data_IF_529058180146
#
_entry.id   IF_529058180146
#
_cell.length_a   1.000
_cell.length_b   1.000
_cell.length_c   1.000
_cell.angle_alpha   90.00
_cell.angle_beta   90.00
_cell.angle_gamma   90.00
#
_symmetry.space_group_name_H-M   'P 1'
#
loop_
_entity.id
_entity.type
_entity.pdbx_description
1 polymer ?
#
# COMPACT_ATOMS: atom_id res chain seq x y z
N UNK A 1 18.97 18.63 -28.75
CA UNK A 1 18.98 18.19 -27.06
C UNK A 1 17.74 18.73 -26.90
N UNK A 2 17.29 17.96 -25.60
CA UNK A 2 16.25 18.11 -25.44
C UNK A 2 15.77 19.12 -24.70
N UNK A 3 14.27 20.08 -24.59
CA UNK A 3 13.74 20.93 -24.14
C UNK A 3 13.24 20.75 -22.71
N UNK A 4 13.30 19.75 -22.75
CA UNK A 4 12.94 18.75 -20.98
C UNK A 4 14.23 18.21 -20.69
N UNK A 5 14.33 19.19 -19.62
CA UNK A 5 15.39 18.17 -18.62
C UNK A 5 15.42 17.47 -17.76
N UNK A 6 16.76 16.18 -17.68
CA UNK A 6 16.45 15.37 -17.26
C UNK A 6 15.53 15.09 -15.77
N UNK A 7 14.72 14.31 -15.76
CA UNK A 7 14.26 14.40 -13.95
C UNK A 7 14.87 14.93 -13.09
N UNK A 8 16.12 14.25 -12.51
CA UNK A 8 17.24 14.59 -11.68
C UNK A 8 18.03 16.20 -11.88
N UNK A 9 17.85 16.82 -12.85
CA UNK A 9 18.21 18.17 -12.93
C UNK A 9 18.22 19.39 -12.72
N UNK A 10 16.90 19.13 -12.13
CA UNK A 10 16.37 20.27 -11.89
C UNK A 10 15.50 20.49 -9.89
N UNK A 11 15.17 21.42 -10.03
CA UNK A 11 14.76 21.30 -8.26
C UNK A 11 13.25 20.97 -7.88
N UNK A 12 13.67 20.80 -6.91
CA UNK A 12 12.71 19.22 -6.10
C UNK A 12 11.29 19.59 -7.03
N UNK A 13 10.82 20.76 -7.27
CA UNK A 13 9.46 21.24 -7.51
C UNK A 13 8.98 21.35 -9.21
N UNK A 14 10.44 21.05 -9.82
CA UNK A 14 10.05 20.86 -11.66
C UNK A 14 10.02 19.72 -11.92
N UNK A 15 9.73 19.19 -13.06
CA UNK A 15 8.90 18.17 -14.38
C UNK A 15 7.55 17.39 -13.09
N UNK A 16 6.84 16.60 -13.88
CA UNK A 16 6.53 15.85 -13.15
C UNK A 16 7.27 14.68 -13.07
N UNK A 17 6.80 14.13 -11.38
CA UNK A 17 7.46 13.03 -11.19
C UNK A 17 6.62 11.65 -10.42
N UNK A 18 7.24 10.91 -10.57
CA UNK A 18 6.91 9.03 -9.71
C UNK A 18 7.22 9.32 -7.96
N UNK A 19 7.08 8.44 -7.57
CA UNK A 19 7.53 8.29 -6.22
C UNK A 19 9.22 8.17 -6.12
N UNK A 20 10.28 8.72 -5.81
CA UNK A 20 11.56 8.94 -5.75
C UNK A 20 11.87 9.32 -7.23
N UNK A 21 11.53 9.92 -7.73
CA UNK A 21 11.36 10.26 -9.17
C UNK A 21 11.56 8.81 -10.07
N UNK A 22 11.32 8.03 -9.99
CA UNK A 22 11.33 6.78 -10.41
C UNK A 22 10.51 7.03 -11.55
N UNK A 23 11.12 6.33 -12.99
CA UNK A 23 10.48 6.31 -14.01
C UNK A 23 8.61 6.16 -14.06
N UNK A 24 7.99 6.92 -14.84
CA UNK A 24 6.00 6.84 -14.61
C UNK A 24 6.44 6.06 -16.02
N UNK A 25 5.31 4.44 -15.67
CA UNK A 25 4.87 3.90 -16.76
C UNK A 25 3.40 3.64 -16.50
N UNK A 26 2.19 4.63 -16.92
CA UNK A 26 0.92 4.05 -16.83
C UNK A 26 0.52 2.69 -18.08
N UNK A 27 1.22 2.14 -18.59
CA UNK A 27 1.03 0.59 -19.21
C UNK A 27 1.86 -0.37 -18.75
N UNK A 28 2.01 -0.44 -17.24
CA UNK A 28 3.53 -1.30 -16.67
C UNK A 28 2.90 -3.20 -16.39
N UNK A 29 1.87 -3.03 -17.07
CA UNK A 29 1.90 -4.98 -17.31
C UNK A 29 3.20 -5.26 -18.03
N UNK A 30 3.27 -4.56 -19.26
CA UNK A 30 4.42 -5.30 -20.61
C UNK A 30 5.68 -4.68 -20.12
N UNK A 31 6.04 -3.85 -19.14
CA UNK A 31 7.34 -3.28 -18.53
C UNK A 31 8.18 -4.86 -18.23
N UNK A 32 9.05 -4.13 -18.08
CA UNK A 32 10.74 -5.12 -17.73
C UNK A 32 10.92 -4.58 -16.07
N UNK A 33 9.59 -3.93 -15.59
CA UNK A 33 10.33 -4.12 -14.04
C UNK A 33 9.67 -4.76 -13.57
N UNK A 34 9.85 -4.90 -11.94
CA UNK A 34 9.95 -6.23 -10.64
C UNK A 34 8.97 -5.54 -9.95
N UNK A 35 8.67 -4.24 -9.90
CA UNK A 35 7.84 -3.06 -8.73
C UNK A 35 6.98 -2.51 -9.78
N UNK A 36 5.80 -2.22 -9.46
CA UNK A 36 4.82 -1.14 -9.90
C UNK A 36 4.19 -0.45 -8.40
N UNK A 37 4.43 0.51 -8.73
CA UNK A 37 4.03 1.54 -7.64
C UNK A 37 2.16 2.03 -8.13
N UNK A 38 1.09 2.04 -6.98
CA UNK A 38 0.12 2.43 -7.57
C UNK A 38 -0.58 3.22 -6.60
N UNK A 39 -1.08 4.27 -6.76
CA UNK A 39 -1.93 5.19 -5.78
C UNK A 39 -3.64 5.31 -6.20
N UNK A 40 -3.85 4.73 -5.13
CA UNK A 40 -5.56 4.65 -4.55
C UNK A 40 -6.40 5.45 -3.91
N UNK A 41 -6.83 6.59 -4.50
CA UNK A 41 -7.16 7.82 -4.57
C UNK A 41 -9.06 7.56 -3.85
N UNK A 42 -8.97 6.78 -2.99
CA UNK A 42 -10.03 6.15 -2.11
C UNK A 42 -10.50 6.90 -0.65
N UNK A 43 -11.07 7.31 -0.14
CA UNK A 43 -11.28 7.60 1.17
C UNK A 43 -12.83 7.89 1.40
N UNK A 44 -13.70 6.97 0.70
CA UNK A 44 -15.39 6.84 1.34
C UNK A 44 -15.22 6.46 2.64
N UNK A 45 -14.92 5.51 3.08
CA UNK A 45 -15.05 4.37 3.94
C UNK A 45 -14.81 5.08 5.11
N UNK A 46 -13.92 6.15 5.07
CA UNK A 46 -13.11 6.48 6.13
C UNK A 46 -14.38 7.29 7.33
N UNK A 47 -14.31 6.82 8.46
CA UNK A 47 -15.66 7.24 9.24
C UNK A 47 -15.35 8.76 10.19
N UNK A 48 -14.02 9.13 10.04
CA UNK A 48 -14.24 10.40 10.61
C UNK A 48 -14.02 11.44 9.39
N UNK A 49 -12.35 12.31 8.95
CA UNK A 49 -12.24 13.01 8.19
C UNK A 49 -11.61 12.39 6.87
N UNK A 50 -12.25 12.92 5.47
CA UNK A 50 -11.75 12.53 4.64
C UNK A 50 -10.72 13.11 3.96
N UNK A 51 -10.20 13.05 3.35
CA UNK A 51 -8.72 13.35 3.00
C UNK A 51 -7.58 11.97 2.78
N UNK A 52 -7.72 11.22 2.82
CA UNK A 52 -6.47 9.96 2.55
C UNK A 52 -6.68 9.82 0.87
N UNK A 53 -7.37 10.22 0.29
CA UNK A 53 -7.63 10.27 -1.44
C UNK A 53 -6.21 11.60 -1.68
N UNK A 54 -5.72 12.12 -1.00
CA UNK A 54 -4.68 13.05 -1.54
C UNK A 54 -3.35 12.20 -0.96
N UNK A 55 -3.09 11.44 -0.23
CA UNK A 55 -1.83 10.29 0.23
C UNK A 55 -0.92 10.22 -0.95
N UNK A 56 -1.20 9.56 -1.71
CA UNK A 56 -0.59 9.03 -2.73
C UNK A 56 0.52 9.96 -3.30
N UNK A 57 -0.29 11.29 -4.12
CA UNK A 57 0.22 12.75 -4.59
C UNK A 57 1.34 13.40 -3.19
N UNK A 58 0.79 13.36 -1.79
CA UNK A 58 1.53 13.69 -0.84
C UNK A 58 2.77 12.88 -0.96
N UNK A 59 2.80 11.67 -0.91
CA UNK A 59 4.08 10.44 -0.54
C UNK A 59 4.66 10.95 -1.70
N UNK A 60 4.24 11.22 -3.03
CA UNK A 60 5.06 10.97 -4.11
C UNK A 60 5.86 12.49 -4.03
N UNK A 61 5.37 13.58 -3.74
CA UNK A 61 5.49 15.04 -3.61
C UNK A 61 6.84 15.07 -2.79
N UNK A 62 6.91 14.70 -1.35
CA UNK A 62 7.77 14.96 0.32
C UNK A 62 8.69 13.75 -0.37
N UNK A 63 8.82 12.44 -1.14
CA UNK A 63 9.88 11.53 -1.56
C UNK A 63 10.64 12.15 -2.59
N UNK A 64 10.49 13.48 -3.39
CA UNK A 64 11.07 14.11 -3.89
C UNK A 64 12.60 14.44 -3.39
N UNK A 65 12.98 15.16 -2.14
CA UNK A 65 13.57 15.35 -1.51
C UNK A 65 14.48 13.62 -1.28
N UNK A 66 14.19 12.54 -1.14
CA UNK A 66 14.65 11.66 -0.94
C UNK A 66 15.87 11.15 -2.09
N UNK A 67 15.22 11.42 -3.52
CA UNK A 67 15.64 11.28 -4.57
C UNK A 67 17.49 11.79 -4.70
N UNK A 68 17.55 12.23 -4.46
CA UNK A 68 19.27 12.92 -4.29
C UNK A 68 20.09 12.26 -3.27
N UNK A 69 19.51 11.35 -2.42
CA UNK A 69 20.23 10.25 -1.20
C UNK A 69 20.53 9.05 -2.11
N UNK A 70 21.86 8.80 -3.07
CA UNK A 70 21.86 7.52 -3.75
C UNK A 70 22.45 6.53 -2.29
N UNK A 71 22.99 7.15 -1.69
CA UNK A 71 23.30 5.91 -0.62
C UNK A 71 22.51 6.27 1.05
N UNK A 72 21.49 5.45 1.37
CA UNK A 72 20.33 5.91 2.20
C UNK A 72 21.72 5.02 3.89
N UNK A 73 21.70 5.61 4.99
CA UNK A 73 21.46 5.45 5.92
C UNK A 73 20.37 4.48 6.43
N UNK A 74 20.73 3.17 7.21
CA UNK A 74 22.21 2.62 7.69
C UNK A 74 22.42 1.22 5.96
N UNK A 75 21.41 1.69 5.42
CA UNK A 75 21.82 0.26 4.15
C UNK A 75 23.19 0.57 3.46
N UNK A 76 23.37 2.13 2.89
CA UNK A 76 24.81 2.47 2.13
C UNK A 76 24.41 1.87 0.69
N UNK A 77 23.49 1.83 0.30
CA UNK A 77 23.33 1.50 -1.54
C UNK A 77 22.01 2.13 -1.83
N UNK A 78 21.73 2.57 -3.12
CA UNK A 78 20.95 2.76 -4.22
C UNK A 78 19.76 2.25 -4.56
N UNK A 79 18.89 2.00 -3.53
CA UNK A 79 17.51 0.96 -4.29
C UNK A 79 17.20 1.22 -5.69
N UNK A 80 17.87 2.12 -6.53
CA UNK A 80 17.58 2.40 -7.19
C UNK A 80 18.74 1.16 -8.72
N UNK A 81 19.54 0.70 -8.10
CA UNK A 81 20.46 -0.05 -8.31
C UNK A 81 20.23 -1.72 -8.15
N UNK A 82 19.55 -1.53 -7.22
CA UNK A 82 19.00 -3.28 -6.71
C UNK A 82 17.48 -3.31 -7.01
N UNK A 83 16.61 -2.47 -7.21
CA UNK A 83 15.11 -2.79 -7.68
C UNK A 83 15.07 -2.28 -9.48
N UNK A 84 14.01 -2.41 -9.94
CA UNK A 84 13.22 -2.40 -10.93
C UNK A 84 11.91 -2.14 -10.60
N UNK A 85 11.57 -0.81 -10.53
CA UNK A 85 10.56 -0.18 -9.90
C UNK A 85 9.92 0.98 -11.04
N UNK A 86 8.63 1.04 -11.36
CA UNK A 86 8.04 2.16 -11.76
C UNK A 86 6.72 2.66 -11.25
N UNK A 87 6.28 3.58 -11.73
CA UNK A 87 5.21 4.56 -10.95
C UNK A 87 4.29 4.26 -11.74
N UNK A 88 3.19 3.77 -11.40
CA UNK A 88 2.31 3.78 -13.23
C UNK A 88 0.68 4.49 -12.50
N UNK A 89 1.18 5.71 -11.44
CA UNK A 89 -0.10 6.87 -11.62
C UNK A 89 -1.17 6.55 -10.59
N UNK A 90 -1.73 6.68 -10.79
CA UNK A 90 -3.13 6.53 -9.54
C UNK A 90 -4.26 5.47 -10.67
N UNK A 91 -4.67 4.64 -9.68
CA UNK A 91 -5.94 3.89 -9.90
C UNK A 91 -7.23 4.93 -10.71
N UNK A 92 -7.54 4.88 -11.51
CA UNK A 92 -8.71 5.62 -12.47
C UNK A 92 -10.32 5.10 -12.85
N UNK A 93 -10.91 5.68 -11.81
CA UNK A 93 -12.63 5.28 -11.15
C UNK A 93 -13.10 6.12 -11.22
N UNK A 94 -14.77 5.85 -11.26
CA UNK A 94 -15.51 7.10 -11.21
C UNK A 94 -15.83 7.50 -9.82
N UNK A 95 -15.68 8.48 -9.76
CA UNK A 95 -15.66 9.11 -7.91
C UNK A 95 -16.28 8.90 -7.46
N UNK A 96 -16.91 8.75 -5.91
CA UNK A 96 -18.20 8.02 -5.69
C UNK A 96 -19.07 6.53 -5.84
N UNK A 97 -18.11 5.24 -6.76
CA UNK A 97 -18.36 4.80 -6.89
C UNK A 97 -17.27 3.57 -5.94
N UNK A 98 -17.42 3.14 -5.06
CA UNK A 98 -16.79 2.33 -4.29
C UNK A 98 -16.30 1.25 -4.61
N UNK A 99 -17.90 0.16 -5.18
CA UNK A 99 -17.88 -1.07 -5.84
C UNK A 99 -16.60 -1.13 -7.08
N UNK A 100 -16.63 0.09 -8.07
CA UNK A 100 -16.12 0.64 -9.48
C UNK A 100 -14.69 0.54 -8.86
N UNK A 101 -14.35 0.85 -7.74
CA UNK A 101 -12.88 1.59 -7.39
C UNK A 101 -12.83 -0.07 -7.03
N UNK A 102 -12.90 -1.00 -5.95
CA UNK A 102 -12.87 -2.19 -5.18
C UNK A 102 -12.79 -3.25 -6.51
N UNK A 103 -13.54 -2.79 -7.59
CA UNK A 103 -13.30 -4.10 -8.83
C UNK A 103 -12.38 -3.78 -9.60
N UNK A 104 -11.96 -2.47 -10.18
CA UNK A 104 -11.00 -2.19 -10.46
C UNK A 104 -9.30 -2.33 -10.30
N UNK A 105 -8.92 -1.95 -8.64
CA UNK A 105 -7.93 -2.53 -8.15
C UNK A 105 -7.84 -3.57 -7.98
N UNK A 106 -8.80 -4.62 -7.80
CA UNK A 106 -8.70 -6.21 -7.96
C UNK A 106 -8.01 -6.79 -9.04
N UNK A 107 -8.85 -5.73 -10.49
CA UNK A 107 -8.60 -6.52 -11.72
C UNK A 107 -6.95 -6.17 -12.43
N UNK A 108 -7.07 -4.67 -11.68
CA UNK A 108 -5.51 -4.06 -11.74
C UNK A 108 -3.94 -5.46 -11.19
N UNK A 109 -4.47 -5.28 -9.97
CA UNK A 109 -3.54 -6.26 -9.08
C UNK A 109 -3.53 -7.56 -9.66
N UNK A 110 -4.50 -7.89 -9.99
CA UNK A 110 -4.13 -9.54 -11.05
C UNK A 110 -3.97 -10.01 -12.09
N UNK A 111 -3.59 -8.53 -12.93
CA UNK A 111 -3.19 -8.57 -14.27
C UNK A 111 -1.34 -8.02 -13.58
N UNK A 112 -1.13 -7.49 -13.05
CA UNK A 112 0.21 -7.15 -12.21
C UNK A 112 0.58 -8.19 -11.72
N UNK A 113 -0.21 -9.63 -11.13
CA UNK A 113 0.35 -10.58 -10.59
C UNK A 113 0.68 -11.77 -11.30
N UNK A 114 -0.46 -11.65 -12.43
CA UNK A 114 -0.41 -12.10 -13.69
C UNK A 114 0.73 -12.10 -14.20
N UNK A 115 1.50 -10.76 -14.30
CA UNK A 115 2.91 -10.32 -14.99
C UNK A 115 3.95 -10.90 -14.81
N UNK A 116 3.86 -11.38 -13.51
CA UNK A 116 4.68 -11.38 -12.01
C UNK A 116 5.60 -10.46 -11.42
N UNK A 117 4.72 -9.32 -11.55
CA UNK A 117 4.89 -7.99 -11.15
C UNK A 117 5.10 -8.20 -9.74
N UNK A 118 5.53 -7.15 -8.21
CA UNK A 118 5.18 -7.13 -6.92
C UNK A 118 4.53 -5.52 -6.95
N UNK A 119 4.15 -5.35 -6.09
CA UNK A 119 3.09 -4.10 -5.58
C UNK A 119 3.63 -3.37 -4.54
N UNK A 120 3.45 -2.01 -4.56
CA UNK A 120 3.44 -1.02 -3.52
C UNK A 120 2.32 -0.11 -4.12
N UNK A 121 1.33 0.04 -3.25
CA UNK A 121 0.28 0.04 -3.28
C UNK A 121 0.17 1.82 -2.42
N UNK A 122 0.04 3.12 -2.73
CA UNK A 122 -0.71 4.29 -1.75
C UNK A 122 -1.79 4.19 -1.65
N UNK A 123 -2.13 4.06 -0.74
CA UNK A 123 -3.77 4.60 -0.06
C UNK A 123 -3.56 5.96 0.29
N UNK A 124 -4.65 6.37 0.56
CA UNK A 124 -6.21 6.37 0.77
C UNK A 124 -6.50 5.67 1.94
N UNK A 125 -8.13 5.22 1.67
CA UNK A 125 -8.23 4.73 2.73
C UNK A 125 -8.20 3.08 3.06
N UNK A 126 -7.92 2.38 4.11
CA UNK A 126 -7.76 1.45 4.58
C UNK A 126 -7.96 0.20 3.70
N UNK A 127 -9.53 0.46 3.73
CA UNK A 127 -10.47 -0.74 2.79
C UNK A 127 -9.90 -0.89 1.53
N UNK A 128 -8.84 0.13 0.57
CA UNK A 128 -8.68 -0.22 -0.26
C UNK A 128 -7.18 -1.96 -0.34
N UNK A 129 -7.35 -2.42 0.56
CA UNK A 129 -6.53 -3.65 1.13
C UNK A 129 -7.36 -4.49 0.85
N UNK A 130 -8.60 -4.68 1.17
CA UNK A 130 -9.52 -5.99 0.88
C UNK A 130 -9.53 -6.73 -0.91
N UNK A 131 -9.50 -5.37 -1.46
CA UNK A 131 -9.44 -5.89 -2.87
C UNK A 131 -8.26 -6.08 -3.56
N UNK A 132 -6.93 -5.90 -3.03
CA UNK A 132 -5.65 -6.48 -3.37
C UNK A 132 -5.27 -7.99 -2.26
N UNK A 133 -5.64 -7.79 -1.02
CA UNK A 133 -5.75 -9.19 -0.25
C UNK A 133 -6.93 -10.26 -1.40
N UNK A 134 -7.49 -10.19 -1.96
CA UNK A 134 -8.18 -10.87 -2.94
C UNK A 134 -7.56 -10.96 -4.13
N UNK A 135 -6.98 -10.47 -5.14
CA UNK A 135 -6.30 -10.40 -6.03
C UNK A 135 -4.93 -11.48 -5.50
N UNK A 136 -3.88 -11.05 -4.46
CA UNK A 136 -3.27 -11.88 -3.82
C UNK A 136 -3.51 -13.48 -3.29
N UNK A 137 -4.40 -13.69 -3.11
CA UNK A 137 -4.87 -14.92 -2.36
C UNK A 137 -5.53 -15.42 -3.45
N UNK A 138 -6.05 -14.96 -4.49
CA UNK A 138 -6.02 -15.75 -5.99
C UNK A 138 -5.17 -16.17 -6.46
N UNK A 139 -3.84 -15.32 -6.91
CA UNK A 139 -2.59 -16.12 -7.20
C UNK A 139 -1.44 -16.91 -6.21
N UNK A 140 -1.84 -16.59 -4.85
CA UNK A 140 -0.70 -17.11 -3.99
C UNK A 140 -1.40 -18.34 -3.41
N UNK A 141 -2.45 -18.19 -3.43
CA UNK A 141 -3.40 -19.36 -2.15
C UNK A 141 -3.50 -18.23 -0.83
N UNK A 142 -4.10 -18.76 0.35
CA UNK A 142 -4.01 -18.04 1.87
C UNK A 142 -2.94 -17.35 2.46
N UNK A 143 -2.98 -16.58 2.77
CA UNK A 143 -1.33 -15.97 3.16
C UNK A 143 -1.51 -15.44 4.97
N UNK A 144 -0.25 -15.32 4.79
CA UNK A 144 -0.44 -14.68 6.46
C UNK A 144 0.08 -12.44 6.13
N UNK A 145 -0.73 -12.10 7.05
CA UNK A 145 -0.68 -10.71 7.41
C UNK A 145 0.68 -10.26 8.17
N UNK A 146 1.27 -9.28 8.02
CA UNK A 146 1.84 -8.47 9.22
C UNK A 146 1.09 -7.30 8.82
N UNK A 147 0.49 -6.98 9.93
CA UNK A 147 -0.11 -5.87 10.14
C UNK A 147 0.09 -4.06 10.81
N UNK A 148 0.50 -3.11 10.54
CA UNK A 148 1.39 -2.52 11.27
C UNK A 148 -0.06 -1.04 11.38
N UNK A 149 -0.86 -1.11 12.54
CA UNK A 149 -1.69 0.04 12.71
C UNK A 149 -2.21 0.28 14.22
N UNK A 150 -2.78 1.20 14.53
CA UNK A 150 -3.24 1.30 16.08
C UNK A 150 -4.86 0.91 16.40
N UNK A 151 -5.19 0.62 14.91
CA UNK A 151 -6.72 -0.70 14.97
C UNK A 151 -6.73 -2.19 14.38
N UNK A 152 -7.36 -3.06 15.16
CA UNK A 152 -7.54 -4.27 14.41
C UNK A 152 -7.91 -4.26 13.08
N UNK A 153 -8.80 -3.75 12.94
CA UNK A 153 -10.20 -3.32 11.81
C UNK A 153 -10.92 -4.54 11.41
N UNK A 154 -10.78 -5.47 12.44
CA UNK A 154 -11.90 -6.64 12.40
C UNK A 154 -13.19 -6.53 13.31
N UNK A 155 -13.82 -4.99 12.63
CA UNK A 155 -15.29 -4.85 13.22
C UNK A 155 -16.20 -5.89 12.39
N UNK A 156 -17.34 -6.43 13.12
CA UNK A 156 -17.86 -7.13 12.37
C UNK A 156 -18.83 -6.94 11.77
N UNK A 157 -19.52 -5.59 12.59
CA UNK A 157 -20.77 -4.98 12.68
C UNK A 157 -21.30 -3.70 11.19
N UNK A 158 -19.82 -4.02 10.25
CA UNK A 158 -19.64 -2.84 8.75
C UNK A 158 -20.22 -2.93 8.05
N UNK A 159 -20.17 -2.01 6.98
CA UNK A 159 -20.84 -1.98 5.64
C UNK A 159 -20.03 -2.74 4.76
N UNK A 160 -20.44 -3.16 3.56
CA UNK A 160 -19.06 -3.47 2.56
C UNK A 160 -18.19 -3.19 2.25
N UNK A 161 -18.36 -1.84 2.16
CA UNK A 161 -17.07 -0.98 1.77
C UNK A 161 -16.76 0.08 3.17
N UNK A 162 -16.21 -0.07 4.26
CA UNK A 162 -15.57 -0.09 4.98
C UNK A 162 -14.17 0.12 6.07
N UNK A 163 -13.74 1.10 6.10
CA UNK A 163 -12.20 0.82 6.63
C UNK A 163 -11.60 -0.08 7.69
N UNK A 164 -12.80 -0.48 8.61
CA UNK A 164 -12.59 -0.90 9.84
C UNK A 164 -12.85 -2.40 9.61
N UNK A 165 -13.40 -3.05 8.85
CA UNK A 165 -13.75 -4.93 8.61
C UNK A 165 -12.62 -5.53 7.53
N UNK A 166 -12.13 -5.28 6.89
CA UNK A 166 -11.02 -5.80 6.02
C UNK A 166 -10.68 -6.97 6.72
N UNK A 167 -10.16 -6.81 7.82
CA UNK A 167 -9.19 -8.33 8.41
C UNK A 167 -10.82 -9.04 9.18
N UNK A 168 -11.87 -8.83 9.55
CA UNK A 168 -13.11 -9.44 9.82
C UNK A 168 -12.87 -10.46 8.34
N UNK A 169 -13.64 -9.38 7.74
CA UNK A 169 -13.61 -10.44 6.11
C UNK A 169 -12.63 -11.39 5.71
N UNK A 170 -11.63 -10.83 5.78
CA UNK A 170 -10.57 -11.76 4.81
C UNK A 170 -10.69 -13.05 5.23
N UNK A 171 -10.32 -13.31 6.53
CA UNK A 171 -10.55 -14.40 7.19
C UNK A 171 -11.16 -15.24 6.83
N UNK A 172 -12.37 -14.62 6.55
CA UNK A 172 -13.72 -15.56 6.30
C UNK A 172 -13.87 -15.89 4.56
N UNK A 173 -13.55 -14.96 4.55
CA UNK A 173 -13.26 -15.14 2.43
C UNK A 173 -12.25 -16.24 2.00
N UNK A 174 -11.21 -16.62 3.14
CA UNK A 174 -10.02 -17.36 3.30
C UNK A 174 -8.93 -17.27 2.48
N UNK A 175 -8.60 -15.55 2.79
CA UNK A 175 -7.56 -14.81 2.27
C UNK A 175 -6.19 -15.22 2.82
N UNK A 176 -6.83 -14.38 4.01
CA UNK A 176 -5.63 -14.67 5.02
C UNK A 176 -5.54 -15.92 5.72
N UNK A 177 -4.94 -16.37 7.18
CA UNK A 177 -4.52 -16.84 7.94
C UNK A 177 -4.60 -16.38 9.12
N UNK A 178 -5.30 -16.11 9.93
CA UNK A 178 -5.25 -15.30 11.13
C UNK A 178 -4.05 -15.93 12.31
N UNK A 179 -4.05 -17.24 12.50
CA UNK A 179 -2.97 -17.69 13.18
C UNK A 179 -1.52 -17.66 12.54
N UNK A 180 -1.51 -17.78 11.52
CA UNK A 180 -0.30 -17.29 10.93
C UNK A 180 0.11 -15.57 10.66
N UNK A 181 -0.65 -14.44 11.36
CA UNK A 181 -0.62 -13.41 11.03
C UNK A 181 -0.51 -12.65 12.12
N UNK A 182 -0.19 -11.40 12.18
CA UNK A 182 0.44 -10.74 13.61
C UNK A 182 0.21 -9.04 12.91
N UNK A 183 -0.61 -8.62 14.12
CA UNK A 183 -0.89 -6.86 14.03
C UNK A 183 -0.16 -6.42 15.07
N UNK A 184 0.51 -5.23 14.77
CA UNK A 184 1.67 -4.74 15.63
C UNK A 184 1.29 -3.11 16.00
N UNK A 185 1.28 -2.53 16.96
CA UNK A 185 1.25 -1.25 17.15
C UNK A 185 -0.77 -0.73 17.66
N UNK A 186 -1.15 -1.79 17.93
CA UNK A 186 -2.47 -1.71 18.52
C UNK A 186 -2.90 -0.49 19.72
N UNK A 187 -3.50 0.07 19.95
CA UNK A 187 -4.28 1.05 20.72
C UNK A 187 -5.29 1.78 20.55
N UNK A 188 -6.53 0.27 20.68
CA UNK A 188 -7.40 0.92 20.63
C UNK A 188 -8.46 -0.73 20.95
N UNK A 189 -9.12 -0.63 21.56
CA UNK A 189 -9.83 -1.99 21.97
C UNK A 189 -10.36 -2.82 20.79
N UNK A 190 -10.34 -3.84 21.31
CA UNK A 190 -10.28 -5.50 19.71
C UNK A 190 -10.82 -6.21 20.04
N UNK A 191 -12.03 -7.49 19.61
CA UNK A 191 -11.65 -8.43 20.23
C UNK A 191 -10.85 -9.56 19.87
N UNK A 192 -10.71 -10.08 20.99
CA UNK A 192 -9.45 -10.80 21.10
C UNK A 192 -9.04 -12.49 20.74
N UNK A 193 -10.96 -12.96 20.01
CA UNK A 193 -11.09 -13.82 19.95
C UNK A 193 -10.67 -13.84 17.77
N UNK A 194 -10.12 -12.95 17.36
CA UNK A 194 -10.29 -13.16 16.16
C UNK A 194 -9.12 -13.76 15.58
N UNK A 195 -8.35 -14.34 16.21
CA UNK A 195 -7.32 -15.62 16.47
C UNK A 195 -5.87 -14.90 15.77
N UNK A 196 -5.91 -13.76 15.57
CA UNK A 196 -4.54 -12.66 15.45
C UNK A 196 -3.51 -13.00 16.62
N UNK A 197 -2.63 -12.61 16.24
CA UNK A 197 -1.11 -12.46 17.43
C UNK A 197 -1.29 -10.98 17.28
N UNK A 198 -1.08 -10.54 18.67
CA UNK A 198 -1.68 -8.48 18.55
C UNK A 198 -0.66 -8.26 19.34
N UNK A 199 0.31 -7.34 18.97
CA UNK A 199 1.45 -6.85 19.65
C UNK A 199 0.84 -5.31 20.05
N UNK A 200 0.34 -5.07 21.14
CA UNK A 200 -0.09 -3.50 21.46
C UNK A 200 0.85 -2.97 21.69
N UNK A 201 0.56 -1.21 21.90
CA UNK A 201 1.46 -0.39 21.68
C UNK A 201 2.48 -0.31 22.30
N UNK A 202 2.13 -0.40 23.64
CA UNK A 202 2.66 -1.01 25.07
C UNK A 202 3.69 -1.94 24.88
N UNK A 203 3.03 -3.08 24.76
CA UNK A 203 4.17 -3.92 24.05
C UNK A 203 5.47 -3.96 23.20
N UNK A 204 5.22 -2.98 22.21
CA UNK A 204 6.34 -2.59 20.97
C UNK A 204 6.95 -1.42 21.78
N UNK A 205 6.64 -0.89 22.44
CA UNK A 205 7.43 0.58 23.32
C UNK A 205 8.43 -0.30 24.67
N UNK A 206 8.04 -1.23 25.22
CA UNK A 206 8.80 -2.09 26.14
C UNK A 206 9.90 -2.49 25.54
N UNK A 207 9.75 -3.00 24.45
CA UNK A 207 10.69 -3.51 23.74
C UNK A 207 12.03 -2.66 23.00
N UNK A 208 13.07 -2.75 23.38
CA UNK A 208 14.74 -2.14 23.17
C UNK A 208 14.54 -2.52 21.98
N UNK A 209 15.08 -1.68 21.04
CA UNK A 209 15.15 -1.85 19.61
C UNK A 209 16.25 -2.37 19.50
N UNK A 210 16.48 -3.43 19.03
CA UNK A 210 17.91 -4.41 18.68
C UNK A 210 17.93 -5.58 19.73
N UNK A 211 16.55 -5.58 20.26
CA UNK A 211 16.63 -7.55 21.21
C UNK A 211 15.79 -8.14 20.30
N UNK A 212 16.11 -8.86 19.26
CA UNK A 212 15.00 -9.88 18.88
C UNK A 212 15.63 -10.90 19.45
#
# INVERSE_FOLDING_TARGET
MSTLGHQYDNSLVSNAFGFLRLPMNFQPYDSDADWVITGVLFDMATSGRAGGRHGPAAIRQVSTNLAWEHNRFPWNFDMRERLNVVDCGDLVYAFGDAREMSEKLQAHAEKLLAAGKRMLSFGGDHFVTLPLLRAHAKHFGKMALVHFDAHTDTYANGCEFDHGTMFYTAPKEGLIDPNHSVQIGIRTEFDKDNGFTVLDACQVNDRKIGRA
#
